data_IF_238398388925
#
_entry.id   IF_238398388925
#
_cell.length_a   1.000
_cell.length_b   1.000
_cell.length_c   1.000
_cell.angle_alpha   90.00
_cell.angle_beta   90.00
_cell.angle_gamma   90.00
#
_symmetry.space_group_name_H-M   'P 1'
#
loop_
_entity.id
_entity.type
_entity.pdbx_description
1 polymer ?
#
# COMPACT_ATOMS: atom_id res chain seq x y z
N UNK A 1 4.88 -6.35 8.19
CA UNK A 1 4.12 -6.08 7.17
C UNK A 1 4.24 -7.66 5.84
N UNK A 2 2.55 -7.88 5.87
CA UNK A 2 2.69 -9.34 5.38
C UNK A 2 3.04 -9.31 3.69
N UNK A 3 3.04 -8.33 2.66
CA UNK A 3 3.50 -8.60 1.32
C UNK A 3 5.39 -8.40 1.61
N UNK A 4 5.43 -7.18 2.52
CA UNK A 4 7.13 -7.01 2.70
C UNK A 4 7.70 -8.55 3.54
N UNK A 5 7.22 -9.02 4.01
CA UNK A 5 7.53 -9.52 4.69
C UNK A 5 7.44 -11.66 3.61
N UNK A 6 6.47 -11.37 3.48
CA UNK A 6 6.02 -12.76 1.57
C UNK A 6 7.33 -12.45 0.82
N UNK A 7 7.62 -11.29 0.21
CA UNK A 7 8.84 -10.56 -0.66
C UNK A 7 9.93 -9.57 0.18
N UNK A 8 10.95 -10.34 1.03
CA UNK A 8 11.82 -9.60 1.35
C UNK A 8 12.94 -9.33 0.92
N UNK A 9 13.02 -9.95 -0.45
CA UNK A 9 14.34 -9.76 -1.85
C UNK A 9 13.78 -8.29 -2.12
N UNK A 10 12.64 -8.42 -2.83
CA UNK A 10 11.62 -7.15 -3.64
C UNK A 10 11.30 -6.22 -2.66
N UNK A 11 11.04 -6.37 -1.57
CA UNK A 11 10.77 -5.52 -0.28
C UNK A 11 12.75 -4.88 0.17
N UNK A 12 13.36 -5.21 -0.45
CA UNK A 12 14.56 -4.84 -0.47
C UNK A 12 15.45 -4.88 1.11
N UNK A 13 14.90 -6.14 1.86
CA UNK A 13 15.09 -5.72 3.30
C UNK A 13 16.68 -6.31 3.27
N UNK A 14 17.27 -7.23 2.28
CA UNK A 14 18.34 -7.91 2.20
C UNK A 14 20.07 -6.99 1.30
N UNK A 15 19.45 -6.40 0.58
CA UNK A 15 19.74 -5.30 -0.44
C UNK A 15 18.80 -4.30 -0.88
N UNK A 16 18.81 -3.00 -1.06
CA UNK A 16 17.83 -1.65 -1.17
C UNK A 16 18.18 -1.78 -2.72
N UNK A 17 19.02 -2.32 -3.74
CA UNK A 17 19.20 -2.37 -5.16
C UNK A 17 17.83 -3.05 -5.57
N UNK A 18 17.61 -4.28 -4.46
CA UNK A 18 16.53 -5.20 -5.26
C UNK A 18 15.57 -5.00 -5.20
N UNK A 19 15.12 -3.68 -4.84
CA UNK A 19 14.03 -3.55 -3.95
C UNK A 19 13.01 -2.94 -5.30
N UNK A 20 11.89 -3.80 -5.47
CA UNK A 20 10.97 -3.13 -6.75
C UNK A 20 9.44 -2.74 -5.91
N UNK A 21 9.15 -3.23 -4.57
CA UNK A 21 7.94 -2.87 -4.30
C UNK A 21 7.90 -1.38 -3.90
N UNK A 22 7.16 -0.82 -4.53
CA UNK A 22 6.88 0.66 -4.10
C UNK A 22 7.24 1.57 -2.38
N UNK A 23 7.53 2.42 -2.48
CA UNK A 23 7.59 3.07 -0.57
C UNK A 23 6.43 3.44 -1.09
N UNK A 24 5.49 3.62 0.84
CA UNK A 24 4.79 3.88 1.22
C UNK A 24 5.14 5.39 2.35
N UNK A 25 4.90 6.37 2.34
CA UNK A 25 5.20 7.68 3.26
C UNK A 25 4.88 7.14 4.63
N UNK A 26 5.67 6.68 5.69
CA UNK A 26 5.47 6.57 6.79
C UNK A 26 4.76 7.02 7.58
N UNK A 27 4.32 6.41 8.43
CA UNK A 27 3.54 7.33 9.96
C UNK A 27 4.35 8.34 10.56
N UNK A 28 3.39 9.49 10.41
CA UNK A 28 4.04 10.69 11.29
C UNK A 28 3.92 10.79 12.79
N UNK A 29 5.17 10.74 13.38
CA UNK A 29 5.06 9.79 14.74
C UNK A 29 4.96 11.58 15.42
N UNK A 30 4.99 12.58 15.33
CA UNK A 30 4.89 13.48 16.13
C UNK A 30 4.37 15.01 15.86
N UNK A 31 3.42 14.79 15.45
CA UNK A 31 1.76 14.95 14.66
C UNK A 31 0.75 14.31 14.41
N UNK A 32 -0.64 15.32 15.15
CA UNK A 32 -1.71 14.30 14.61
C UNK A 32 -1.86 14.63 13.39
N UNK A 33 -1.89 12.95 13.35
CA UNK A 33 -1.66 11.92 11.80
C UNK A 33 -3.44 12.07 11.62
N UNK A 34 -4.59 11.70 12.09
CA UNK A 34 -5.70 11.64 11.40
C UNK A 34 -6.42 13.27 12.05
N UNK A 35 -5.68 14.32 10.74
CA UNK A 35 -6.23 15.32 10.15
C UNK A 35 -6.04 15.56 8.70
N UNK A 36 -7.37 16.07 8.13
CA UNK A 36 -7.91 16.72 6.72
C UNK A 36 -6.62 16.57 5.83
N UNK A 37 -5.87 17.32 6.57
CA UNK A 37 -4.28 17.62 5.50
C UNK A 37 -3.69 16.56 5.74
N UNK A 38 -3.63 15.66 6.93
CA UNK A 38 -2.57 14.55 6.40
C UNK A 38 -3.45 13.65 5.60
N UNK A 39 -4.63 13.67 5.39
CA UNK A 39 -5.61 12.85 4.37
C UNK A 39 -5.23 12.62 3.32
N UNK A 40 -5.24 14.27 2.65
CA UNK A 40 -5.11 15.09 1.08
C UNK A 40 -3.86 14.61 0.60
N UNK A 41 -2.83 14.93 2.01
CA UNK A 41 -1.47 15.12 1.34
C UNK A 41 -0.99 13.18 1.05
N UNK A 42 -1.76 12.87 1.52
CA UNK A 42 -1.32 11.07 1.18
C UNK A 42 -2.25 10.52 -0.06
N UNK A 43 -3.06 11.04 -0.48
CA UNK A 43 -4.19 10.62 -1.57
C UNK A 43 -3.00 10.58 -2.87
N UNK A 44 -2.02 11.19 -3.30
CA UNK A 44 -0.74 11.04 -4.45
C UNK A 44 -0.11 10.08 -4.61
N UNK A 45 0.39 10.14 -3.14
CA UNK A 45 1.13 8.98 -2.88
C UNK A 45 0.63 7.47 -2.67
N UNK A 46 -0.12 7.43 -2.26
CA UNK A 46 -1.26 5.89 -2.33
C UNK A 46 -1.68 5.64 -3.60
N UNK A 47 -2.06 6.61 -4.81
CA UNK A 47 -2.61 6.31 -6.06
C UNK A 47 -1.25 5.99 -6.32
N UNK A 48 -0.07 6.63 -6.48
CA UNK A 48 1.27 6.00 -7.17
C UNK A 48 1.66 4.96 -6.72
N UNK A 49 1.73 4.38 -5.48
CA UNK A 49 1.60 3.54 -4.83
C UNK A 49 0.86 2.02 -5.48
N UNK A 50 -0.47 2.00 -5.71
CA UNK A 50 -1.19 1.36 -5.91
C UNK A 50 -1.35 0.73 -7.22
N UNK A 51 -0.79 2.06 -8.24
CA UNK A 51 -0.56 1.84 -9.41
C UNK A 51 1.20 1.34 -10.20
N UNK A 52 1.98 1.58 -9.02
CA UNK A 52 3.28 0.67 -9.21
C UNK A 52 2.96 -0.72 -8.65
N UNK A 53 2.33 -1.10 -7.83
CA UNK A 53 1.96 -2.25 -7.34
C UNK A 53 1.05 -3.31 -8.41
N UNK A 54 0.37 -3.25 -8.65
CA UNK A 54 -0.62 -3.92 -9.96
C UNK A 54 0.37 -3.63 -10.91
N UNK A 55 1.59 -3.34 -11.57
CA UNK A 55 2.63 -3.21 -12.63
C UNK A 55 3.86 -3.72 -12.12
N UNK A 56 3.78 -4.45 -10.99
CA UNK A 56 4.81 -5.56 -10.68
C UNK A 56 4.64 -6.66 -11.67
N UNK A 57 5.93 -7.80 -11.31
CA UNK A 57 5.78 -9.23 -11.72
C UNK A 57 4.67 -9.84 -11.31
N UNK A 58 3.70 -10.76 -11.66
CA UNK A 58 2.69 -11.47 -11.85
C UNK A 58 2.42 -11.90 -10.17
N UNK A 59 3.80 -12.66 -9.97
CA UNK A 59 3.84 -13.11 -8.60
C UNK A 59 3.77 -12.38 -7.09
N UNK A 60 4.22 -11.16 -7.59
CA UNK A 60 3.71 -9.96 -6.79
C UNK A 60 2.16 -9.86 -7.11
N UNK A 61 1.91 -9.03 -8.13
CA UNK A 61 0.84 -8.13 -8.47
C UNK A 61 -0.71 -8.85 -8.31
N UNK A 62 -0.68 -10.81 -7.89
CA UNK A 62 -1.19 -11.37 -8.38
C UNK A 62 -1.59 -12.57 -7.18
N UNK A 63 -0.64 -12.30 -6.20
CA UNK A 63 -0.27 -13.20 -4.84
C UNK A 63 -1.98 -12.47 -3.77
N UNK A 64 -2.02 -13.56 -3.14
CA UNK A 64 -3.37 -13.40 -2.19
C UNK A 64 -3.52 -11.93 -1.52
N UNK A 65 -1.85 -11.87 -0.99
CA UNK A 65 -2.22 -10.43 -0.15
C UNK A 65 -2.86 -9.13 -0.83
N UNK A 66 -2.53 -8.93 -2.27
CA UNK A 66 -2.74 -7.69 -3.57
C UNK A 66 -4.15 -8.10 -3.35
N UNK A 67 -4.72 -9.33 -3.45
CA UNK A 67 -6.06 -9.48 -4.20
C UNK A 67 -6.76 -9.22 -3.28
N UNK A 68 -6.69 -9.15 -1.88
CA UNK A 68 -7.19 -9.39 -0.66
C UNK A 68 -7.54 -7.75 -0.21
N UNK A 69 -6.30 -7.16 -0.62
CA UNK A 69 -6.11 -5.65 -0.32
C UNK A 69 -7.35 -5.64 -1.12
N UNK A 70 -7.25 -5.21 -2.76
CA UNK A 70 -8.13 -4.58 -3.36
C UNK A 70 -9.54 -5.22 -3.63
N UNK A 71 -10.02 -6.58 -3.00
CA UNK A 71 -11.08 -7.06 -2.84
C UNK A 71 -12.06 -5.90 -2.28
N UNK A 72 -13.49 -5.87 -3.32
CA UNK A 72 -14.11 -5.17 -2.56
C UNK A 72 -15.03 -5.19 -1.30
N UNK A 73 -15.20 -4.52 -0.29
CA UNK A 73 -15.57 -4.87 1.10
C UNK A 73 -17.08 -4.42 1.26
N UNK A 74 -17.89 -4.80 1.95
CA UNK A 74 -19.24 -5.01 2.28
C UNK A 74 -19.88 -3.43 1.94
N UNK A 75 -18.59 -2.68 2.61
CA UNK A 75 -18.86 -0.91 2.93
C UNK A 75 -18.47 -0.25 1.93
N UNK A 76 -17.60 -0.75 1.13
CA UNK A 76 -17.23 -0.28 0.16
C UNK A 76 -18.40 0.03 -1.24
N UNK A 77 -19.69 -1.01 -1.17
CA UNK A 77 -20.62 -1.46 -1.80
C UNK A 77 -22.16 -0.52 -1.43
N UNK A 78 -22.05 -0.62 0.06
CA UNK A 78 -23.49 0.06 1.49
C UNK A 78 -22.20 0.65 2.08
N UNK A 79 -22.15 2.08 1.70
CA UNK A 79 -21.30 2.94 2.63
C UNK A 79 -22.07 2.91 3.75
N UNK A 80 -21.47 3.27 5.22
CA UNK A 80 -22.19 3.60 6.10
C UNK A 80 -22.78 5.24 6.00
N UNK A 81 -24.64 5.13 6.66
CA UNK A 81 -24.83 6.20 6.45
C UNK A 81 -24.39 7.02 7.36
N UNK A 82 -23.95 8.66 7.52
CA UNK A 82 -23.64 9.41 8.57
C UNK A 82 -24.66 9.17 9.65
#
# INVERSE_FOLDING_TARGET
MQLLDKFPIEGGQKDPKQRIIPFLPGKILFRRSHIRDVAVRRLKPIDEYCRALVRLPPHISQCDEVFRFFEARPEDVNPPKE
#
